data_IF_649638551287
#
_entry.id   IF_649638551287
#
_cell.length_a   1.000
_cell.length_b   1.000
_cell.length_c   1.000
_cell.angle_alpha   90.00
_cell.angle_beta   90.00
_cell.angle_gamma   90.00
#
_symmetry.space_group_name_H-M   'P 1'
#
loop_
_entity.id
_entity.type
_entity.pdbx_description
1 polymer ?
#
# COMPACT_ATOMS: atom_id res chain seq x y z
N UNK A 1 1.61 9.51 -40.75
CA UNK A 1 0.37 10.51 -39.67
C UNK A 1 -0.06 10.03 -38.33
N UNK A 2 0.97 10.68 -37.18
CA UNK A 2 0.87 10.14 -35.61
C UNK A 2 -0.16 10.82 -35.10
N UNK A 3 -1.20 9.66 -34.55
CA UNK A 3 -2.04 10.20 -33.68
C UNK A 3 -1.63 10.41 -32.42
N UNK A 4 -1.79 11.34 -31.62
CA UNK A 4 -1.40 12.14 -30.31
C UNK A 4 -2.89 11.39 -29.51
N UNK A 5 -2.27 10.09 -28.81
CA UNK A 5 -3.20 9.57 -28.18
C UNK A 5 -3.69 10.86 -26.45
N UNK A 6 -4.85 10.31 -26.15
CA UNK A 6 -5.63 11.87 -24.78
C UNK A 6 -4.63 11.83 -23.52
N UNK A 7 -4.16 12.53 -23.48
CA UNK A 7 -4.03 12.74 -21.78
C UNK A 7 -4.65 11.83 -20.86
N UNK A 8 -4.57 10.39 -20.35
CA UNK A 8 -5.36 10.46 -19.29
C UNK A 8 -4.28 10.33 -18.35
N UNK A 9 -4.69 11.64 -17.52
CA UNK A 9 -4.22 11.62 -16.03
C UNK A 9 -3.74 10.74 -15.23
N UNK A 10 -2.97 10.28 -14.87
CA UNK A 10 -2.96 9.72 -14.03
C UNK A 10 -3.43 9.99 -12.61
N UNK A 11 -4.20 9.03 -11.76
CA UNK A 11 -4.69 9.71 -10.25
C UNK A 11 -3.50 10.13 -9.25
N UNK A 12 -3.91 10.93 -8.93
CA UNK A 12 -2.66 11.52 -8.17
C UNK A 12 -2.83 10.82 -7.03
N UNK A 13 -1.48 9.95 -7.04
CA UNK A 13 -1.23 9.06 -5.86
C UNK A 13 -0.19 9.65 -5.27
N UNK A 14 -0.31 10.24 -4.33
CA UNK A 14 0.66 10.35 -3.27
C UNK A 14 1.82 11.65 -3.51
N UNK A 15 1.87 12.72 -2.86
CA UNK A 15 2.42 13.41 -2.23
C UNK A 15 2.46 13.33 -0.88
N UNK A 16 3.39 12.86 -0.28
CA UNK A 16 3.92 12.86 1.32
C UNK A 16 3.93 14.06 1.30
N UNK A 17 3.26 14.99 2.18
CA UNK A 17 3.36 15.72 3.25
C UNK A 17 4.10 15.59 4.34
N UNK A 18 5.42 16.33 4.54
CA UNK A 18 5.98 15.92 5.64
C UNK A 18 5.73 17.06 6.59
N UNK A 19 5.20 16.25 7.82
CA UNK A 19 4.94 16.90 8.90
C UNK A 19 6.05 17.21 10.02
N UNK A 20 6.28 18.60 10.04
CA UNK A 20 7.30 19.10 11.19
C UNK A 20 6.54 18.58 12.53
N UNK A 21 7.82 18.63 12.97
CA UNK A 21 7.92 18.48 14.58
C UNK A 21 7.72 19.36 15.15
N UNK A 22 6.58 19.00 16.56
CA UNK A 22 6.63 20.54 17.70
C UNK A 22 7.15 19.60 18.28
N UNK A 23 8.30 20.51 19.15
CA UNK A 23 9.02 20.27 20.08
C UNK A 23 8.16 20.81 21.31
N UNK A 24 8.11 20.35 22.43
CA UNK A 24 7.80 20.42 24.08
C UNK A 24 8.64 19.87 24.92
N UNK A 25 9.11 20.73 25.55
CA UNK A 25 10.10 20.72 26.87
C UNK A 25 9.30 20.57 28.19
N UNK A 26 10.67 20.72 28.96
CA UNK A 26 10.64 20.85 30.55
C UNK A 26 10.03 20.30 31.55
N UNK A 27 10.64 19.48 32.57
CA UNK A 27 9.96 19.17 33.71
C UNK A 27 10.84 18.14 34.67
N UNK A 28 11.88 18.37 35.26
CA UNK A 28 12.63 17.91 36.55
C UNK A 28 12.30 16.93 37.43
N UNK A 29 13.25 15.84 38.04
CA UNK A 29 13.87 15.50 39.41
C UNK A 29 12.88 14.82 39.98
N UNK A 30 13.83 13.59 40.12
CA UNK A 30 13.43 12.89 41.48
C UNK A 30 14.08 11.58 41.16
N UNK A 31 15.50 11.93 41.94
CA UNK A 31 16.48 10.61 42.82
C UNK A 31 15.21 10.76 44.18
N UNK A 32 15.42 9.10 45.08
CA UNK A 32 16.52 8.22 45.42
C UNK A 32 16.36 6.45 45.97
N UNK A 33 18.06 6.08 45.93
CA UNK A 33 18.24 4.93 46.23
C UNK A 33 17.54 3.75 46.90
N UNK A 34 18.42 2.25 46.28
CA UNK A 34 18.79 1.65 47.25
C UNK A 34 17.04 0.52 48.09
N UNK A 35 17.52 -0.80 47.45
CA UNK A 35 16.55 -2.06 48.01
C UNK A 35 17.16 -3.55 47.30
N UNK A 36 18.55 -3.69 47.47
CA UNK A 36 18.64 -5.08 47.07
C UNK A 36 17.91 -6.72 47.49
N UNK A 37 17.74 -7.50 46.72
CA UNK A 37 17.25 -8.92 47.27
C UNK A 37 16.94 -9.60 46.05
N UNK A 38 18.71 -10.66 46.65
CA UNK A 38 18.51 -11.85 46.04
C UNK A 38 17.42 -12.84 46.17
N UNK A 39 16.90 -13.78 44.56
CA UNK A 39 16.15 -14.52 45.02
C UNK A 39 16.11 -15.60 44.03
N UNK A 40 16.80 -16.67 43.73
CA UNK A 40 16.88 -17.91 42.82
C UNK A 40 15.26 -18.14 42.88
N UNK A 41 14.84 -18.46 41.15
CA UNK A 41 13.55 -19.04 40.80
C UNK A 41 13.90 -19.13 39.54
N UNK A 42 13.79 -20.35 38.99
CA UNK A 42 14.04 -21.32 38.18
C UNK A 42 12.27 -21.10 37.11
N UNK A 43 13.00 -20.31 36.17
CA UNK A 43 11.84 -20.11 34.71
C UNK A 43 12.54 -20.83 34.03
N UNK A 44 11.90 -21.90 33.75
CA UNK A 44 12.53 -22.81 32.22
C UNK A 44 11.70 -21.87 31.46
N UNK A 45 11.17 -20.72 30.41
CA UNK A 45 11.00 -20.36 29.74
C UNK A 45 11.31 -21.29 28.26
N UNK A 46 10.45 -22.08 27.83
CA UNK A 46 10.93 -22.07 26.00
C UNK A 46 10.35 -20.99 25.10
N UNK A 47 11.59 -20.18 25.59
CA UNK A 47 11.35 -18.95 24.26
C UNK A 47 11.39 -19.66 23.33
N UNK A 48 10.81 -20.67 22.36
CA UNK A 48 10.17 -20.67 21.26
C UNK A 48 9.06 -20.51 20.59
N UNK A 49 8.78 -18.97 20.71
CA UNK A 49 7.79 -18.18 19.62
C UNK A 49 7.97 -17.92 18.70
N UNK A 50 7.53 -19.42 17.72
CA UNK A 50 7.41 -19.74 16.51
C UNK A 50 5.98 -18.83 16.46
N UNK A 51 6.61 -17.67 15.90
CA UNK A 51 6.11 -16.71 15.19
C UNK A 51 5.24 -17.02 14.13
N UNK A 52 4.26 -17.63 13.89
CA UNK A 52 3.46 -18.30 12.89
C UNK A 52 3.03 -16.84 12.13
N UNK A 53 3.94 -16.40 11.36
CA UNK A 53 4.01 -14.97 10.33
C UNK A 53 2.45 -15.24 10.08
N UNK A 54 1.45 -14.86 9.69
CA UNK A 54 0.34 -14.39 9.11
C UNK A 54 0.49 -14.49 7.74
N UNK A 55 -0.26 -15.41 7.31
CA UNK A 55 0.01 -15.60 5.49
C UNK A 55 -0.16 -13.83 4.92
N UNK A 56 -0.44 -12.92 5.48
CA UNK A 56 -0.11 -11.71 4.61
C UNK A 56 1.74 -11.69 4.86
N UNK A 57 1.75 -11.43 6.50
CA UNK A 57 3.26 -11.29 6.35
C UNK A 57 4.09 -12.28 5.82
N UNK A 58 3.90 -13.11 5.35
CA UNK A 58 4.95 -13.87 4.11
C UNK A 58 5.14 -13.13 2.61
N UNK A 59 4.10 -12.34 2.53
CA UNK A 59 4.08 -11.78 1.05
C UNK A 59 4.63 -10.93 0.86
N UNK A 60 5.08 -9.96 1.86
CA UNK A 60 5.43 -8.37 1.64
C UNK A 60 7.01 -9.07 2.54
N UNK A 61 7.35 -10.33 2.87
CA UNK A 61 8.83 -10.66 3.38
C UNK A 61 10.08 -10.64 2.20
N UNK A 62 9.83 -10.43 0.99
CA UNK A 62 10.65 -10.77 -0.08
C UNK A 62 10.80 -9.30 -1.03
N UNK A 63 10.17 -8.28 -0.32
CA UNK A 63 10.10 -6.94 -1.02
C UNK A 63 11.16 -6.05 -0.23
N UNK A 64 12.15 -5.50 -0.87
CA UNK A 64 12.63 -4.38 0.04
C UNK A 64 11.81 -2.83 0.23
N UNK A 65 12.21 -2.72 1.34
CA UNK A 65 11.15 -1.12 1.85
C UNK A 65 11.54 -0.12 0.85
N UNK A 66 10.38 0.58 0.58
CA UNK A 66 10.69 2.24 -0.46
C UNK A 66 12.62 2.65 -0.19
N UNK A 67 12.75 3.09 1.28
CA UNK A 67 13.88 3.56 1.63
C UNK A 67 14.93 2.99 1.67
N UNK A 68 14.96 1.60 1.37
CA UNK A 68 15.91 0.78 1.32
C UNK A 68 16.45 0.48 -0.44
N UNK A 69 15.58 1.45 -0.95
CA UNK A 69 16.20 1.58 -2.51
C UNK A 69 16.63 2.50 -2.56
N UNK A 70 16.43 3.93 -1.96
CA UNK A 70 16.94 5.21 -2.16
C UNK A 70 18.75 4.96 -2.55
N UNK A 71 19.62 4.02 -1.41
CA UNK A 71 21.18 3.95 -1.53
C UNK A 71 21.16 2.64 -2.52
N UNK A 72 20.88 2.49 -3.30
CA UNK A 72 20.36 1.36 -4.59
C UNK A 72 20.34 2.09 -5.83
N UNK A 73 21.77 1.72 -6.85
CA UNK A 73 21.88 1.84 -7.73
C UNK A 73 20.68 1.59 -8.88
N UNK A 74 20.07 3.07 -9.81
CA UNK A 74 19.48 2.95 -10.46
C UNK A 74 19.78 1.91 -11.79
N UNK A 75 18.71 0.64 -11.61
CA UNK A 75 18.80 -0.25 -12.82
C UNK A 75 19.94 -0.95 -12.85
N UNK A 76 20.36 -0.65 -11.18
CA UNK A 76 21.15 -2.22 -11.42
C UNK A 76 20.70 -3.26 -10.73
N UNK A 77 21.42 -4.47 -10.54
CA UNK A 77 20.82 -5.83 -10.44
C UNK A 77 19.73 -5.99 -8.97
N UNK A 78 20.10 -5.24 -7.65
CA UNK A 78 19.41 -5.53 -7.08
C UNK A 78 17.73 -4.39 -7.46
N UNK A 79 18.20 -3.16 -7.82
CA UNK A 79 16.90 -2.45 -8.08
C UNK A 79 15.74 -3.17 -9.41
N UNK A 80 16.57 -3.84 -10.43
CA UNK A 80 15.73 -5.01 -11.36
C UNK A 80 15.29 -6.18 -10.43
N UNK A 81 16.03 -6.77 -9.91
CA UNK A 81 15.25 -7.66 -8.83
C UNK A 81 14.64 -7.12 -7.90
N UNK A 82 14.24 -6.04 -7.12
CA UNK A 82 12.77 -5.67 -6.75
C UNK A 82 11.74 -5.41 -7.08
N UNK A 83 12.04 -4.47 -8.41
CA UNK A 83 10.75 -4.66 -9.30
C UNK A 83 10.13 -5.74 -9.44
N UNK A 84 11.11 -6.74 -10.24
CA UNK A 84 10.21 -8.01 -10.50
C UNK A 84 9.85 -8.83 -9.52
N UNK A 85 10.47 -8.92 -8.17
CA UNK A 85 9.82 -8.98 -7.30
C UNK A 85 8.55 -8.57 -6.57
N UNK A 86 8.17 -7.09 -6.43
CA UNK A 86 7.27 -6.33 -6.74
C UNK A 86 6.12 -6.72 -7.78
N UNK A 87 6.32 -6.54 -8.91
CA UNK A 87 5.76 -7.43 -9.91
C UNK A 87 4.80 -8.77 -9.90
N UNK A 88 5.62 -9.30 -9.06
CA UNK A 88 5.06 -10.84 -9.03
C UNK A 88 4.24 -10.92 -7.65
N UNK A 89 4.58 -10.75 -6.78
CA UNK A 89 3.91 -10.01 -5.85
C UNK A 89 2.67 -9.89 -5.63
N UNK A 90 2.24 -8.66 -6.60
CA UNK A 90 0.85 -8.39 -6.78
C UNK A 90 0.32 -9.29 -7.49
N UNK A 91 0.84 -10.35 -8.39
CA UNK A 91 -0.35 -11.20 -9.02
C UNK A 91 -0.64 -12.28 -8.14
N UNK A 92 0.44 -12.35 -6.93
CA UNK A 92 -0.10 -13.48 -6.10
C UNK A 92 -1.42 -12.89 -5.08
N UNK A 93 -0.99 -11.50 -4.94
CA UNK A 93 -1.84 -10.70 -3.67
C UNK A 93 -3.07 -10.94 -4.51
N UNK A 94 -3.11 -10.42 -5.91
CA UNK A 94 -4.64 -10.53 -6.96
C UNK A 94 -5.19 -11.75 -6.67
N UNK A 95 -4.73 -12.94 -6.96
CA UNK A 95 -5.19 -14.30 -6.79
C UNK A 95 -5.51 -14.27 -5.79
N UNK A 96 -5.45 -14.10 -4.10
CA UNK A 96 -5.34 -14.96 -3.28
C UNK A 96 -6.30 -13.83 -2.26
N UNK A 97 -6.45 -12.27 -2.45
CA UNK A 97 -7.30 -11.60 -2.24
C UNK A 97 -8.63 -10.56 -2.99
N UNK A 98 -8.35 -10.76 -4.35
CA UNK A 98 -9.72 -10.21 -5.35
C UNK A 98 -10.50 -10.89 -5.96
N UNK A 99 -11.73 -10.87 -6.06
CA UNK A 99 -12.79 -11.56 -6.44
C UNK A 99 -12.23 -12.06 -8.02
N UNK A 100 -12.71 -13.13 -8.76
CA UNK A 100 -12.55 -13.32 -10.43
C UNK A 100 -12.63 -12.08 -11.54
N UNK A 101 -13.29 -11.56 -10.86
CA UNK A 101 -13.85 -10.17 -12.04
C UNK A 101 -12.40 -8.96 -11.65
N UNK A 102 -12.50 -8.54 -10.25
CA UNK A 102 -11.46 -7.39 -10.08
C UNK A 102 -10.41 -7.88 -10.75
N UNK A 103 -9.95 -8.85 -9.71
CA UNK A 103 -8.28 -9.73 -10.28
C UNK A 103 -8.14 -9.91 -11.96
N UNK A 104 -8.86 -9.88 -12.79
CA UNK A 104 -8.75 -10.03 -14.31
C UNK A 104 -8.42 -8.72 -15.06
N UNK A 105 -9.56 -7.18 -14.44
CA UNK A 105 -9.07 -6.17 -14.86
C UNK A 105 -7.81 -5.74 -14.20
N UNK A 106 -7.57 -5.63 -12.88
CA UNK A 106 -6.29 -5.43 -12.25
C UNK A 106 -5.36 -6.39 -12.89
N UNK A 107 -5.51 -6.92 -12.81
CA UNK A 107 -3.60 -8.33 -13.73
C UNK A 107 -3.97 -7.33 -14.52
N UNK A 108 -4.92 -7.13 -15.77
CA UNK A 108 -4.60 -6.46 -17.26
C UNK A 108 -4.41 -4.82 -16.57
N UNK A 109 -4.55 -4.29 -15.64
CA UNK A 109 -4.06 -2.79 -15.06
C UNK A 109 -2.41 -2.73 -14.84
N UNK A 110 -2.26 -3.62 -14.13
CA UNK A 110 -0.96 -3.80 -13.58
C UNK A 110 0.17 -4.13 -14.94
N UNK A 111 -0.08 -5.03 -15.92
CA UNK A 111 0.52 -5.12 -17.21
C UNK A 111 0.57 -4.14 -17.84
N UNK A 112 -0.12 -3.04 -18.03
CA UNK A 112 -0.17 -1.98 -18.52
C UNK A 112 0.73 -1.02 -18.10
N UNK A 113 0.40 -0.60 -16.75
CA UNK A 113 1.14 0.53 -16.21
C UNK A 113 2.75 0.07 -15.95
N UNK A 114 3.03 -1.33 -15.36
CA UNK A 114 4.42 -1.74 -15.52
C UNK A 114 5.00 -1.31 -16.77
N UNK A 115 4.43 -1.71 -18.14
CA UNK A 115 5.09 -1.47 -19.25
C UNK A 115 5.22 0.08 -19.10
N UNK A 116 4.10 0.50 -19.09
CA UNK A 116 4.34 2.25 -19.25
C UNK A 116 5.41 2.86 -18.35
N UNK A 117 5.73 1.84 -17.86
CA UNK A 117 6.96 2.58 -16.41
C UNK A 117 8.40 1.86 -16.75
N UNK A 118 8.36 1.17 -17.96
CA UNK A 118 9.60 0.61 -18.40
C UNK A 118 10.96 1.49 -18.46
N UNK A 119 10.50 2.69 -18.97
CA UNK A 119 11.47 3.75 -19.68
C UNK A 119 11.51 4.99 -18.80
N UNK A 120 10.63 4.97 -17.18
CA UNK A 120 10.63 5.95 -16.16
C UNK A 120 12.18 6.43 -16.00
N UNK A 121 12.28 7.70 -15.68
CA UNK A 121 13.10 8.36 -15.36
C UNK A 121 13.69 7.81 -13.74
N UNK A 122 14.56 7.83 -13.24
CA UNK A 122 14.72 7.40 -11.76
C UNK A 122 13.89 7.62 -10.52
N UNK A 123 13.79 9.03 -10.85
CA UNK A 123 12.91 10.11 -9.86
C UNK A 123 11.37 9.07 -10.21
N UNK A 124 10.82 9.00 -11.35
CA UNK A 124 9.46 8.55 -11.37
C UNK A 124 9.13 7.10 -11.39
N UNK A 125 10.53 6.48 -11.36
CA UNK A 125 10.53 4.95 -11.09
C UNK A 125 10.72 4.48 -9.52
N UNK A 126 11.65 5.31 -8.76
CA UNK A 126 11.36 5.60 -7.55
C UNK A 126 9.98 5.56 -6.67
N UNK A 127 9.08 6.82 -7.50
CA UNK A 127 7.96 7.20 -6.80
C UNK A 127 7.05 6.01 -7.08
N UNK A 128 7.03 5.34 -8.14
CA UNK A 128 5.83 4.42 -8.79
C UNK A 128 6.35 3.18 -8.31
N UNK A 129 7.33 2.68 -7.61
CA UNK A 129 7.93 1.83 -6.81
C UNK A 129 7.28 1.99 -4.86
N UNK A 130 7.36 3.06 -4.82
CA UNK A 130 6.80 2.98 -3.47
C UNK A 130 5.83 3.33 -3.04
N UNK A 131 4.75 3.88 -4.42
CA UNK A 131 2.75 3.82 -4.35
C UNK A 131 2.66 2.73 -4.63
N UNK A 132 3.51 1.39 -5.59
CA UNK A 132 2.98 -0.17 -5.84
C UNK A 132 3.49 -1.05 -4.06
N UNK A 133 4.31 -0.37 -3.85
CA UNK A 133 4.64 -1.13 -2.30
C UNK A 133 3.69 -0.73 -1.20
N UNK A 134 3.22 0.53 -1.43
CA UNK A 134 1.90 0.92 -0.32
C UNK A 134 0.60 0.22 -0.84
N UNK A 135 0.32 -0.17 -1.94
CA UNK A 135 -0.56 -0.78 -2.79
C UNK A 135 -0.59 -2.33 -2.19
N UNK A 136 0.28 -3.02 -2.40
CA UNK A 136 0.82 -4.49 -1.72
C UNK A 136 0.50 -4.52 -0.48
N UNK A 137 1.05 -3.59 0.26
CA UNK A 137 0.87 -3.63 1.94
C UNK A 137 -0.89 -3.22 2.18
N UNK A 138 -1.60 -2.35 1.45
CA UNK A 138 -3.26 -2.33 1.56
C UNK A 138 -4.01 -3.91 0.88
N UNK A 139 -3.25 -4.32 -0.04
CA UNK A 139 -3.90 -5.74 -0.61
C UNK A 139 -3.90 -6.21 0.17
N UNK A 140 -2.65 -6.38 1.49
CA UNK A 140 -2.58 -7.97 2.47
C UNK A 140 -3.14 -7.26 3.45
N UNK A 141 -3.43 -5.95 4.05
CA UNK A 141 -4.43 -5.87 5.40
C UNK A 141 -5.85 -6.08 4.68
N UNK A 142 -5.64 -7.08 3.70
CA UNK A 142 -7.10 -6.80 2.84
C UNK A 142 -8.33 -6.06 2.26
N UNK A 143 -7.87 -4.46 2.93
CA UNK A 143 -8.20 -3.43 2.03
C UNK A 143 -8.11 -3.55 0.93
N UNK A 144 -9.13 -4.28 -0.26
CA UNK A 144 -9.09 -4.05 -1.64
C UNK A 144 -9.98 -2.81 -2.43
N UNK A 145 -10.65 -2.14 -1.54
CA UNK A 145 -11.28 -0.76 -1.56
C UNK A 145 -10.67 0.17 -0.72
N UNK A 146 -10.84 1.76 -1.20
CA UNK A 146 -10.47 2.39 -0.33
C UNK A 146 -11.34 3.89 -0.36
N UNK A 147 -11.73 4.75 0.66
CA UNK A 147 -12.92 5.38 0.36
C UNK A 147 -11.88 6.78 0.13
N UNK A 148 -12.50 7.49 -0.80
CA UNK A 148 -12.15 8.66 -1.62
C UNK A 148 -11.38 9.76 -0.09
N UNK A 149 -10.27 9.89 -0.24
CA UNK A 149 -9.81 11.46 0.89
C UNK A 149 -10.37 12.45 0.46
N UNK A 150 -10.75 13.22 1.70
CA UNK A 150 -11.31 14.63 1.21
C UNK A 150 -10.32 15.54 0.10
N UNK A 151 -8.98 15.53 0.15
CA UNK A 151 -8.21 16.08 -0.70
C UNK A 151 -8.60 15.73 -2.44
N UNK A 152 -8.90 14.23 -2.67
CA UNK A 152 -9.20 13.85 -3.99
C UNK A 152 -10.86 14.18 -4.08
N UNK A 153 -12.02 14.10 -3.27
CA UNK A 153 -12.87 14.45 -2.92
C UNK A 153 -13.09 15.82 -3.78
N UNK A 154 -11.98 16.60 -2.77
CA UNK A 154 -11.78 18.36 -3.61
C UNK A 154 -11.46 18.47 -4.59
N UNK A 155 -11.04 17.76 -5.69
CA UNK A 155 -9.84 17.48 -7.07
C UNK A 155 -11.14 17.26 -8.26
N UNK A 156 -12.46 16.97 -7.38
CA UNK A 156 -13.87 16.12 -8.77
C UNK A 156 -14.51 17.62 -8.40
N UNK A 157 -14.94 17.28 -10.17
CA UNK A 157 -15.68 18.76 -10.51
C UNK A 157 -17.13 18.32 -10.19
N UNK A 158 -17.73 19.33 -9.78
CA UNK A 158 -19.45 19.21 -9.46
C UNK A 158 -19.96 17.58 -10.00
N UNK A 159 -19.78 17.93 -11.35
CA UNK A 159 -20.68 16.98 -11.83
C UNK A 159 -20.27 15.41 -11.93
N UNK A 160 -18.80 15.17 -11.55
CA UNK A 160 -18.18 14.47 -11.29
C UNK A 160 -18.96 13.81 -9.80
N UNK A 161 -19.04 14.33 -9.13
CA UNK A 161 -19.82 14.03 -7.73
C UNK A 161 -20.70 14.21 -7.77
N UNK A 162 -21.54 14.64 -8.60
CA UNK A 162 -23.09 14.60 -9.05
C UNK A 162 -23.14 12.70 -9.08
N UNK A 163 -22.26 12.23 -10.31
CA UNK A 163 -22.78 11.62 -10.64
C UNK A 163 -22.08 9.86 -9.90
N UNK A 164 -20.92 10.57 -9.01
CA UNK A 164 -20.54 9.58 -7.71
C UNK A 164 -21.96 9.12 -6.91
N UNK A 165 -22.76 10.09 -6.89
CA UNK A 165 -23.48 10.49 -6.05
C UNK A 165 -25.11 9.49 -6.37
N UNK A 166 -25.07 9.61 -7.68
CA UNK A 166 -26.14 9.08 -8.38
C UNK A 166 -26.03 7.45 -8.80
N UNK A 167 -24.48 6.88 -9.12
CA UNK A 167 -23.77 5.49 -9.07
C UNK A 167 -24.56 5.00 -7.87
N UNK A 168 -23.72 5.90 -6.39
CA UNK A 168 -24.22 5.11 -5.14
C UNK A 168 -25.53 4.62 -5.12
N UNK A 169 -26.36 5.58 -5.52
CA UNK A 169 -28.06 5.43 -5.03
C UNK A 169 -28.21 4.41 -6.12
N UNK A 170 -27.92 4.01 -7.50
CA UNK A 170 -28.13 2.73 -7.97
C UNK A 170 -27.87 1.49 -7.29
N UNK A 171 -26.54 1.64 -6.53
CA UNK A 171 -26.00 0.68 -5.96
C UNK A 171 -26.76 0.09 -4.86
N UNK A 172 -27.19 0.86 -4.36
CA UNK A 172 -27.37 0.88 -2.73
C UNK A 172 -29.25 0.12 -3.49
N UNK A 173 -29.79 0.82 -4.25
CA UNK A 173 -31.05 0.40 -4.49
C UNK A 173 -30.98 -1.45 -5.23
N UNK A 174 -30.27 -1.38 -6.22
CA UNK A 174 -29.79 -3.31 -6.35
C UNK A 174 -29.55 -3.83 -5.35
N UNK A 175 -28.97 -3.62 -4.62
CA UNK A 175 -28.71 -4.22 -3.13
C UNK A 175 -30.02 -4.83 -2.66
N UNK A 176 -30.75 -3.64 -2.54
CA UNK A 176 -32.40 -4.20 -1.94
C UNK A 176 -33.24 -5.12 -2.88
N UNK A 177 -33.39 -5.21 -4.21
CA UNK A 177 -34.10 -5.77 -5.00
C UNK A 177 -33.32 -7.19 -5.26
N UNK A 178 -31.84 -7.18 -5.10
CA UNK A 178 -31.40 -8.48 -5.39
C UNK A 178 -30.90 -8.74 -4.16
N UNK A 179 -31.38 -10.15 -3.82
CA UNK A 179 -30.91 -11.00 -2.72
C UNK A 179 -29.25 -11.72 -2.52
N UNK A 180 -28.86 -11.24 -3.60
CA UNK A 180 -27.91 -12.58 -4.28
C UNK A 180 -26.66 -11.11 -4.88
N UNK A 181 -26.97 -10.06 -4.62
CA UNK A 181 -25.97 -9.03 -5.12
C UNK A 181 -24.44 -9.50 -4.17
N UNK A 182 -23.57 -10.05 -4.10
CA UNK A 182 -22.17 -9.90 -3.53
C UNK A 182 -21.07 -9.02 -3.89
N UNK A 183 -20.80 -7.91 -3.64
CA UNK A 183 -19.49 -6.80 -4.21
C UNK A 183 -18.32 -7.70 -3.76
#
# INVERSE_FOLDING_TARGET
MRRAAPFFRAPAFFSPARSKGSHCGDGVAGEPHDGGGNADGAGRFPACSSRRLTEAQRVLAPLPHPTQLETVTFRGEPWRRAMCQLYRVIFKLHQSRLLPMQREFGDRFVQVEFQRHMDASEKHARIFYQSWYGYVAQLEAGQTSRELTEEELRQLTPEQKEKLRELRGHVMQVRQTDSDFVL
#
